data_IF_738759105066
#
_entry.id   IF_738759105066
#
_cell.length_a   1.000
_cell.length_b   1.000
_cell.length_c   1.000
_cell.angle_alpha   90.00
_cell.angle_beta   90.00
_cell.angle_gamma   90.00
#
_symmetry.space_group_name_H-M   'P 1'
#
loop_
_entity.id
_entity.type
_entity.pdbx_description
1 polymer ?
#
# COMPACT_ATOMS: atom_id res chain seq x y z
N UNK A 1 -7.94 1.34 17.42
CA UNK A 1 -9.00 1.42 16.29
C UNK A 1 -8.17 2.61 15.72
N UNK A 2 -8.03 2.74 14.14
CA UNK A 2 -7.02 3.47 13.77
C UNK A 2 -7.37 4.84 13.42
N UNK A 3 -6.93 5.77 13.72
CA UNK A 3 -7.52 7.48 14.11
C UNK A 3 -6.86 8.41 12.88
N UNK A 4 -5.69 7.91 12.42
CA UNK A 4 -5.10 8.73 11.59
C UNK A 4 -4.04 7.59 10.46
N UNK A 5 -4.00 8.13 9.30
CA UNK A 5 -3.00 7.50 8.31
C UNK A 5 -2.31 8.36 7.44
N UNK A 6 -0.84 8.12 7.95
CA UNK A 6 0.11 8.72 7.05
C UNK A 6 1.00 7.83 5.98
N UNK A 7 1.21 7.85 4.43
CA UNK A 7 1.92 7.14 3.80
C UNK A 7 2.22 8.07 3.30
N UNK A 8 3.82 7.80 3.41
CA UNK A 8 5.09 8.29 2.66
C UNK A 8 5.16 7.52 1.25
N UNK A 9 6.09 7.76 0.50
CA UNK A 9 6.80 7.14 -1.01
C UNK A 9 6.08 5.24 -0.72
N UNK A 10 4.73 5.28 -1.06
CA UNK A 10 4.13 4.48 -1.09
C UNK A 10 3.14 3.82 -1.97
N UNK A 11 3.55 3.07 -3.33
CA UNK A 11 2.48 2.80 -4.52
C UNK A 11 2.45 4.26 -5.27
N UNK A 12 0.39 4.15 -5.14
CA UNK A 12 0.43 5.70 -6.08
C UNK A 12 1.11 7.46 -5.16
N UNK A 13 0.95 7.07 -3.76
CA UNK A 13 1.00 8.14 -2.75
C UNK A 13 2.27 8.54 -2.42
N UNK A 14 3.18 9.85 -3.29
CA UNK A 14 4.18 10.43 -3.12
C UNK A 14 4.01 10.62 -1.35
N UNK A 15 3.15 11.13 -1.11
CA UNK A 15 2.69 11.78 0.60
C UNK A 15 0.83 11.89 0.79
N UNK A 16 0.40 10.85 1.78
CA UNK A 16 -1.04 10.66 1.95
C UNK A 16 -1.26 10.58 3.34
N UNK A 17 -2.34 12.04 3.47
CA UNK A 17 -1.93 12.09 4.98
C UNK A 17 -4.31 12.14 5.62
N UNK A 18 -4.67 11.14 5.93
CA UNK A 18 -5.88 11.15 6.49
C UNK A 18 -5.78 11.30 7.96
N UNK A 19 -6.65 12.50 8.50
CA UNK A 19 -7.00 12.51 9.42
C UNK A 19 -8.56 11.98 10.25
N UNK A 20 -8.48 12.10 11.06
CA UNK A 20 -10.12 12.11 11.80
C UNK A 20 -10.58 10.90 11.40
N UNK A 21 -10.38 9.72 11.13
CA UNK A 21 -10.82 8.36 10.78
C UNK A 21 -11.81 8.46 11.98
N UNK A 22 -13.08 7.90 11.42
CA UNK A 22 -14.07 7.35 12.34
C UNK A 22 -13.76 5.68 12.53
N UNK A 23 -15.12 5.32 13.36
CA UNK A 23 -15.64 3.60 13.25
C UNK A 23 -15.85 3.33 11.88
N UNK A 24 -16.46 4.38 11.23
CA UNK A 24 -17.14 4.57 9.35
C UNK A 24 -16.26 5.31 9.00
N UNK A 25 -15.65 4.70 7.88
CA UNK A 25 -15.43 5.85 7.02
C UNK A 25 -15.64 5.46 5.47
N UNK A 26 -15.90 6.33 4.27
CA UNK A 26 -16.36 5.90 3.04
C UNK A 26 -15.04 6.49 2.01
N UNK A 27 -14.49 5.45 1.36
CA UNK A 27 -13.44 5.73 0.30
C UNK A 27 -14.36 5.49 -1.15
N UNK A 28 -14.16 6.79 -1.54
CA UNK A 28 -15.15 6.48 -2.83
C UNK A 28 -13.99 8.12 -4.39
N UNK A 29 -14.43 7.01 -5.54
CA UNK A 29 -13.83 8.26 -6.78
C UNK A 29 -13.56 6.80 -7.65
N UNK A 30 -12.95 7.34 -8.93
CA UNK A 30 -12.72 6.30 -10.06
C UNK A 30 -11.55 5.16 -9.95
N UNK A 31 -11.62 4.30 -10.51
CA UNK A 31 -10.80 3.26 -10.48
C UNK A 31 -9.34 3.26 -10.91
N UNK A 32 -8.54 3.02 -10.34
CA UNK A 32 -6.97 3.25 -10.16
C UNK A 32 -6.60 4.22 -9.42
N UNK A 33 -7.33 5.21 -8.80
CA UNK A 33 -6.82 6.27 -7.82
C UNK A 33 -6.50 5.96 -6.61
N UNK A 34 -5.47 5.11 -6.21
CA UNK A 34 -5.59 4.75 -5.08
C UNK A 34 -6.13 4.10 -3.55
N UNK A 35 -7.25 4.21 -4.22
CA UNK A 35 -8.44 3.88 -2.70
C UNK A 35 -8.22 2.06 -2.40
N UNK A 36 -7.75 1.47 -3.52
CA UNK A 36 -7.27 -0.47 -2.72
C UNK A 36 -5.89 -0.02 -2.09
N UNK A 37 -4.93 0.94 -2.68
CA UNK A 37 -3.67 1.41 -2.19
C UNK A 37 -3.69 1.61 -0.85
N UNK A 38 -4.68 2.37 -0.53
CA UNK A 38 -5.05 2.39 1.11
C UNK A 38 -5.35 1.85 1.97
N UNK A 39 -6.22 0.76 1.60
CA UNK A 39 -6.69 -0.95 2.33
C UNK A 39 -5.28 -1.40 2.16
N UNK A 40 -4.42 -1.35 1.09
CA UNK A 40 -3.00 -2.49 1.28
C UNK A 40 -2.08 -2.02 2.34
N UNK A 41 -2.35 -0.48 2.43
CA UNK A 41 -1.08 0.14 3.26
C UNK A 41 -1.84 -0.20 5.25
N UNK A 42 -3.09 -0.35 5.19
CA UNK A 42 -4.11 -0.54 6.31
C UNK A 42 -3.49 -2.23 6.64
N UNK A 43 -3.57 -3.49 5.65
CA UNK A 43 -3.17 -4.06 5.44
C UNK A 43 -1.04 -4.40 6.26
N UNK A 44 -0.60 -3.97 5.46
CA UNK A 44 0.70 -4.00 5.74
C UNK A 44 1.29 -3.32 7.13
N UNK A 45 0.14 -2.40 7.42
CA UNK A 45 0.75 -1.92 9.03
C UNK A 45 -0.06 -3.16 9.80
N UNK A 46 -0.93 -3.84 9.45
CA UNK A 46 -1.15 -4.62 10.95
C UNK A 46 -0.70 -5.79 10.91
N UNK A 47 0.12 -6.48 9.86
CA UNK A 47 1.13 -7.40 9.80
C UNK A 47 2.20 -7.64 9.57
N UNK A 48 3.08 -6.25 10.41
CA UNK A 48 4.32 -5.49 9.70
C UNK A 48 5.26 -6.31 10.01
N UNK A 49 4.97 -7.29 10.96
CA UNK A 49 6.07 -8.49 11.38
C UNK A 49 6.31 -9.60 10.53
N UNK A 50 5.25 -9.88 9.56
CA UNK A 50 5.02 -11.10 8.63
C UNK A 50 5.11 -10.34 7.31
N UNK A 51 6.61 -10.54 6.44
CA UNK A 51 6.61 -10.40 5.41
C UNK A 51 6.11 -10.60 4.50
N UNK A 52 5.13 -11.81 4.65
CA UNK A 52 4.56 -12.60 3.80
C UNK A 52 2.95 -11.68 3.90
N UNK A 53 2.86 -10.96 4.39
CA UNK A 53 1.89 -9.73 3.75
C UNK A 53 1.83 -9.19 2.86
N UNK A 54 3.09 -8.80 2.49
CA UNK A 54 3.17 -8.45 1.01
C UNK A 54 2.85 -9.00 -0.52
N UNK A 55 2.96 -10.41 0.30
CA UNK A 55 2.96 -11.61 -0.86
C UNK A 55 1.28 -11.70 -0.97
N UNK A 56 0.40 -11.80 0.01
CA UNK A 56 -0.94 -11.82 0.29
C UNK A 56 -1.49 -10.37 -0.37
N UNK A 57 -1.02 -9.67 0.11
CA UNK A 57 -1.66 -8.97 -1.03
C UNK A 57 -1.63 -8.74 -2.35
N UNK A 58 -0.63 -9.05 -2.90
CA UNK A 58 -0.22 -9.32 -3.97
C UNK A 58 -1.45 -10.60 -5.27
N UNK A 59 -1.27 -11.78 -4.20
CA UNK A 59 -2.50 -12.99 -4.39
C UNK A 59 -3.36 -12.08 -4.10
N UNK A 60 -4.07 -11.48 -3.34
CA UNK A 60 -5.33 -11.23 -3.49
C UNK A 60 -6.31 -10.29 -4.77
N UNK A 61 -4.89 -9.85 -4.97
CA UNK A 61 -5.17 -8.82 -6.58
C UNK A 61 -4.97 -9.84 -8.01
N UNK A 62 -4.46 -11.07 -7.60
CA UNK A 62 -4.23 -12.12 -8.87
C UNK A 62 -2.97 -11.15 -9.45
N UNK A 63 -2.10 -10.44 -8.91
CA UNK A 63 -0.87 -9.95 -9.38
C UNK A 63 0.70 -10.49 -9.45
N UNK A 64 0.24 -11.61 -8.98
CA UNK A 64 1.27 -12.88 -8.30
C UNK A 64 2.07 -13.41 -9.96
N UNK A 65 1.04 -13.47 -11.04
CA UNK A 65 2.07 -13.67 -12.52
C UNK A 65 3.17 -13.15 -13.13
N UNK A 66 3.44 -11.79 -12.66
CA UNK A 66 4.05 -10.99 -13.20
C UNK A 66 5.40 -10.65 -12.05
N UNK A 67 5.78 -11.54 -11.35
CA UNK A 67 7.31 -11.33 -10.99
C UNK A 67 8.20 -11.70 -11.65
N UNK A 68 8.83 -10.24 -12.11
CA UNK A 68 9.88 -9.76 -12.68
C UNK A 68 11.11 -10.20 -12.35
N UNK A 69 11.65 -11.19 -12.80
CA UNK A 69 12.80 -11.79 -12.14
C UNK A 69 13.72 -11.08 -11.67
N UNK A 70 13.90 -9.60 -12.68
CA UNK A 70 15.20 -8.88 -12.44
C UNK A 70 14.69 -7.82 -11.41
N UNK A 71 13.54 -7.55 -10.70
CA UNK A 71 13.15 -7.22 -9.38
C UNK A 71 12.82 -7.84 -8.34
N UNK A 72 13.01 -7.24 -7.11
CA UNK A 72 12.74 -8.35 -5.86
C UNK A 72 10.61 -7.06 -5.93
N UNK A 73 9.69 -8.15 -5.63
CA UNK A 73 8.38 -7.98 -5.77
C UNK A 73 8.02 -6.52 -5.18
N UNK A 74 8.78 -6.22 -3.60
CA UNK A 74 8.77 -5.28 -2.76
C UNK A 74 8.95 -3.66 -3.63
N UNK A 75 9.72 -3.79 -4.68
CA UNK A 75 9.97 -2.29 -5.12
C UNK A 75 8.54 -1.70 -5.42
N UNK A 76 7.62 -2.58 -6.07
CA UNK A 76 6.16 -1.96 -6.78
C UNK A 76 5.53 -1.54 -5.76
N UNK A 77 5.57 -1.55 -4.03
CA UNK A 77 5.36 -0.77 -3.15
C UNK A 77 6.33 0.78 -3.05
N UNK A 78 6.90 1.39 -3.13
CA UNK A 78 7.42 2.31 -3.27
C UNK A 78 6.96 2.88 -4.16
N UNK A 79 6.63 4.33 -4.36
CA UNK A 79 6.37 5.34 -5.03
C UNK A 79 7.10 5.39 -6.46
N UNK A 80 6.62 5.24 -7.61
CA UNK A 80 7.39 5.20 -8.57
C UNK A 80 8.39 4.52 -8.96
N UNK A 81 8.57 2.86 -8.02
CA UNK A 81 9.53 1.99 -7.54
C UNK A 81 10.76 2.85 -7.19
N UNK A 82 10.94 4.08 -6.58
CA UNK A 82 12.07 4.99 -6.34
C UNK A 82 12.37 3.77 -5.15
N UNK A 83 13.14 3.62 -4.68
CA UNK A 83 13.84 2.92 -3.72
C UNK A 83 14.89 3.57 -2.97
N UNK A 84 15.53 4.60 -3.29
CA UNK A 84 16.28 5.59 -2.92
C UNK A 84 15.68 6.78 -2.04
N UNK A 85 14.23 7.09 -1.97
CA UNK A 85 13.40 7.65 -0.50
C UNK A 85 12.96 6.74 0.57
N UNK A 86 12.89 7.34 1.43
CA UNK A 86 12.47 6.46 2.71
C UNK A 86 10.86 6.36 2.19
N UNK A 87 10.41 5.02 2.61
CA UNK A 87 8.98 4.68 2.91
C UNK A 87 8.34 4.47 4.36
N UNK A 88 7.38 5.06 4.90
CA UNK A 88 6.82 5.38 5.79
C UNK A 88 5.38 5.40 5.95
#
# INVERSE_FOLDING_TARGET
MIKEISLKNFKCFNELYLKQLKTLNIIAGKNNYGKTSILDAIFCFYDVKNPAVLLNIQAFRKEMAEINKNKPFWVSYFHDMDTSQKMS
#
